data_IF_425032312417
#
_entry.id   IF_425032312417
#
_cell.length_a   1.000
_cell.length_b   1.000
_cell.length_c   1.000
_cell.angle_alpha   90.00
_cell.angle_beta   90.00
_cell.angle_gamma   90.00
#
_symmetry.space_group_name_H-M   'P 1'
#
loop_
_entity.id
_entity.type
_entity.pdbx_description
1 polymer ?
#
# COMPACT_ATOMS: atom_id res chain seq x y z
N UNK A 1 10.53 14.68 -11.79
CA UNK A 1 11.65 13.28 -11.55
C UNK A 1 10.64 12.79 -10.52
N UNK A 2 10.52 11.76 -10.95
CA UNK A 2 9.84 10.90 -9.93
C UNK A 2 11.47 10.45 -8.42
N UNK A 3 10.51 11.22 -7.39
CA UNK A 3 11.78 10.68 -6.41
C UNK A 3 11.65 9.46 -5.67
N UNK A 4 12.28 8.97 -4.81
CA UNK A 4 12.88 7.76 -4.99
C UNK A 4 11.97 7.01 -3.22
N UNK A 5 11.66 6.16 -3.00
CA UNK A 5 10.96 5.64 -1.58
C UNK A 5 11.79 6.06 -0.50
N UNK A 6 13.27 6.06 -0.58
CA UNK A 6 14.30 6.56 0.40
C UNK A 6 13.97 7.90 0.51
N UNK A 7 13.90 8.85 -0.25
CA UNK A 7 13.54 10.02 0.36
C UNK A 7 11.97 10.48 0.78
N UNK A 8 11.27 9.55 0.38
CA UNK A 8 9.91 9.83 1.27
C UNK A 8 9.89 8.86 2.36
N UNK A 9 10.70 7.96 2.61
CA UNK A 9 10.91 7.06 3.77
C UNK A 9 12.04 8.52 4.79
N UNK A 10 12.20 8.94 4.61
CA UNK A 10 12.96 10.46 5.50
C UNK A 10 11.89 10.99 6.18
N UNK A 11 10.78 11.27 5.09
CA UNK A 11 9.19 12.04 5.48
C UNK A 11 9.33 12.04 6.40
N UNK A 12 8.87 10.19 6.49
CA UNK A 12 7.70 9.76 7.22
C UNK A 12 8.50 8.78 8.53
N UNK A 13 9.44 9.14 9.03
CA UNK A 13 10.91 8.47 10.06
C UNK A 13 10.18 8.97 11.28
N UNK A 14 9.49 9.93 11.72
CA UNK A 14 9.11 9.74 13.15
C UNK A 14 7.84 9.19 13.32
N UNK A 15 7.13 8.49 12.30
CA UNK A 15 5.89 7.63 12.37
C UNK A 15 6.55 5.99 12.35
N UNK A 16 7.76 5.69 11.60
CA UNK A 16 8.21 4.50 11.34
C UNK A 16 7.77 3.15 12.16
N UNK A 17 8.04 3.62 13.77
CA UNK A 17 7.60 2.96 14.80
C UNK A 17 6.32 2.96 15.69
N UNK A 18 5.28 4.04 14.80
CA UNK A 18 3.99 3.83 16.00
C UNK A 18 2.84 3.28 15.29
N UNK A 19 2.75 1.99 15.70
CA UNK A 19 1.70 0.80 14.70
C UNK A 19 0.43 1.56 14.95
N UNK A 20 0.10 2.60 15.64
CA UNK A 20 -1.24 3.05 15.40
C UNK A 20 -1.46 4.03 14.27
N UNK A 21 -0.18 4.41 13.44
CA UNK A 21 -0.34 5.12 11.81
C UNK A 21 0.14 4.09 10.94
N UNK A 22 -0.95 4.62 9.69
CA UNK A 22 -1.02 3.60 8.74
C UNK A 22 -0.67 4.34 7.30
N UNK A 23 -0.60 3.72 6.36
CA UNK A 23 -0.30 4.46 5.37
C UNK A 23 -1.39 4.19 3.97
N UNK A 24 -1.87 5.43 3.59
CA UNK A 24 -2.70 5.14 2.22
C UNK A 24 -1.83 6.31 1.00
N UNK A 25 -2.27 5.78 0.02
CA UNK A 25 -2.18 6.58 -1.31
C UNK A 25 -3.72 6.70 -2.17
N UNK A 26 -3.33 8.73 -2.30
CA UNK A 26 -4.39 9.09 -3.04
C UNK A 26 -3.23 9.58 -4.27
N UNK A 27 -3.55 8.98 -5.35
CA UNK A 27 -2.96 9.49 -6.18
C UNK A 27 -1.35 9.70 -6.62
N UNK A 28 -1.04 10.96 -6.42
CA UNK A 28 0.41 11.02 -6.26
C UNK A 28 0.93 11.90 -5.26
N UNK A 29 0.23 11.28 -4.34
CA UNK A 29 0.35 11.57 -2.26
C UNK A 29 0.30 10.24 -1.61
N UNK A 30 1.09 10.25 -0.55
CA UNK A 30 1.18 9.22 0.61
C UNK A 30 -0.05 10.05 1.48
N UNK A 31 -0.82 9.43 2.48
CA UNK A 31 -1.47 10.07 3.47
C UNK A 31 -0.69 8.87 4.80
N UNK A 32 -0.26 9.70 5.85
CA UNK A 32 -0.15 9.38 6.91
C UNK A 32 -1.54 9.63 7.95
N UNK A 33 -2.17 8.51 8.22
CA UNK A 33 -2.96 8.27 8.89
C UNK A 33 -3.01 7.54 10.74
N UNK A 34 -3.72 7.79 11.71
CA UNK A 34 -3.62 7.79 12.91
C UNK A 34 -5.24 6.98 12.95
N UNK A 35 -4.76 5.68 13.56
CA UNK A 35 -5.86 4.65 14.27
C UNK A 35 -6.20 5.92 15.56
N UNK A 36 -7.50 5.57 15.92
CA UNK A 36 -7.93 6.40 16.91
C UNK A 36 -8.42 5.31 17.71
N UNK A 37 -8.82 5.31 19.41
CA UNK A 37 -9.01 4.18 20.40
C UNK A 37 -10.27 3.30 19.77
N UNK A 38 -11.20 4.20 18.83
CA UNK A 38 -12.44 3.84 18.76
C UNK A 38 -12.49 3.26 17.26
N UNK A 39 -11.58 3.47 16.24
CA UNK A 39 -11.39 3.27 15.15
C UNK A 39 -11.96 1.57 14.87
N UNK A 40 -12.55 0.96 14.29
CA UNK A 40 -13.04 -0.20 13.81
C UNK A 40 -12.16 -0.39 11.66
N UNK A 41 -11.56 -1.93 12.42
CA UNK A 41 -10.52 -2.24 11.32
C UNK A 41 -11.06 -3.68 10.83
N UNK A 42 -10.80 -3.60 9.60
CA UNK A 42 -10.70 -5.17 9.32
C UNK A 42 -9.09 -6.18 9.80
N UNK A 43 -8.03 -5.47 10.76
CA UNK A 43 -7.02 -6.08 10.52
C UNK A 43 -7.25 -7.81 11.17
N UNK A 44 -8.08 -7.77 11.92
CA UNK A 44 -7.90 -9.44 12.51
C UNK A 44 -9.09 -10.77 11.32
N UNK A 45 -9.00 -10.18 10.39
CA UNK A 45 -9.41 -10.87 9.16
C UNK A 45 -8.77 -12.16 8.63
N UNK A 46 -9.55 -13.68 8.62
CA UNK A 46 -8.89 -14.58 8.14
C UNK A 46 -7.81 -14.52 7.13
N UNK A 47 -6.83 -15.20 6.76
CA UNK A 47 -5.87 -15.57 5.41
C UNK A 47 -5.11 -14.57 5.22
N UNK A 48 -4.22 -13.58 6.70
CA UNK A 48 -3.24 -12.91 6.01
C UNK A 48 -2.29 -13.58 6.28
N UNK A 49 -0.96 -13.37 4.38
CA UNK A 49 -0.14 -13.80 4.84
C UNK A 49 1.06 -13.25 5.30
N UNK A 50 0.88 -11.86 5.19
CA UNK A 50 2.00 -10.96 6.18
C UNK A 50 1.24 -9.10 6.30
N UNK A 51 1.19 -9.52 7.30
CA UNK A 51 -0.05 -7.93 7.79
C UNK A 51 1.20 -7.01 7.97
N UNK A 52 2.15 -7.22 7.87
CA UNK A 52 3.25 -5.30 7.44
C UNK A 52 2.94 -4.73 5.81
N UNK A 53 2.04 -5.93 4.61
CA UNK A 53 2.15 -5.98 3.43
C UNK A 53 0.53 -5.82 2.89
N UNK A 54 0.12 -6.36 3.91
CA UNK A 54 -1.57 -6.62 3.39
C UNK A 54 -2.07 -4.94 3.52
N UNK A 55 -3.37 -5.15 2.56
CA UNK A 55 -4.35 -4.34 2.39
C UNK A 55 -5.31 -4.73 3.59
N UNK A 56 -5.86 -3.33 4.16
CA UNK A 56 -6.85 -3.21 5.24
C UNK A 56 -7.28 -1.85 5.31
N UNK A 57 -8.48 -1.89 5.95
CA UNK A 57 -10.25 -0.70 6.07
C UNK A 57 -10.05 -0.37 7.25
N UNK A 58 -10.11 0.85 7.35
CA UNK A 58 -10.92 1.31 8.59
C UNK A 58 -12.49 1.89 8.68
N UNK A 59 -12.91 2.16 9.71
CA UNK A 59 -14.16 2.90 9.20
C UNK A 59 -13.86 5.12 9.87
N UNK A 60 -13.40 5.27 10.65
CA UNK A 60 -12.51 6.53 10.42
C UNK A 60 -10.54 6.25 11.09
N UNK A 61 -10.29 7.29 10.67
CA UNK A 61 -8.80 7.61 11.04
C UNK A 61 -8.62 9.10 10.66
N UNK A 62 -7.69 9.33 11.71
CA UNK A 62 -7.07 11.04 11.72
C UNK A 62 -6.03 11.37 10.58
N UNK A 63 -6.03 12.04 10.10
CA UNK A 63 -4.98 12.54 8.95
C UNK A 63 -3.78 13.47 9.97
N UNK A 64 -2.77 12.82 9.66
CA UNK A 64 -1.74 13.29 10.27
C UNK A 64 -0.42 13.88 9.32
N UNK A 65 -0.40 13.32 8.53
CA UNK A 65 0.67 13.85 7.27
C UNK A 65 -0.05 13.54 6.00
N UNK A 66 0.16 14.44 5.25
CA UNK A 66 0.12 14.54 3.59
C UNK A 66 1.49 15.12 2.70
N UNK A 67 1.84 14.14 1.90
CA UNK A 67 2.98 14.15 0.98
C UNK A 67 2.82 13.94 -0.37
N UNK A 68 3.36 14.98 -0.84
CA UNK A 68 2.99 15.15 -2.91
C UNK A 68 4.57 14.05 -3.08
N UNK A 69 4.35 12.75 -3.90
CA UNK A 69 5.24 11.76 -4.47
C UNK A 69 6.06 12.42 -5.36
N UNK A 70 5.75 13.33 -5.89
CA UNK A 70 6.22 14.08 -7.27
C UNK A 70 7.14 15.37 -6.53
N UNK A 71 6.51 15.81 -5.51
CA UNK A 71 7.75 17.39 -5.35
C UNK A 71 8.21 16.95 -3.72
N UNK A 72 7.81 16.21 -3.35
CA UNK A 72 8.23 15.91 -1.35
C UNK A 72 7.41 16.97 -0.71
N UNK A 73 6.59 17.95 -0.93
CA UNK A 73 5.93 18.16 -0.62
C UNK A 73 4.98 18.50 0.21
N UNK A 74 4.99 18.61 1.63
CA UNK A 74 3.98 18.49 2.36
C UNK A 74 2.66 19.36 2.23
N UNK A 75 1.28 18.80 2.12
CA UNK A 75 0.14 19.28 1.87
C UNK A 75 -0.90 19.71 3.13
N UNK A 76 -1.86 20.55 2.85
CA UNK A 76 -3.20 20.64 3.98
C UNK A 76 -4.33 19.99 3.54
N UNK A 77 -4.42 19.36 1.82
CA UNK A 77 -5.39 18.36 1.98
C UNK A 77 -5.39 17.89 0.83
N UNK A 78 -6.02 16.48 0.13
CA UNK A 78 -5.59 15.78 -1.29
C UNK A 78 -7.33 15.22 -1.17
N UNK A 79 -7.68 15.10 -2.36
CA UNK A 79 -9.27 14.65 -2.52
C UNK A 79 -8.29 13.19 -3.20
N UNK A 80 -8.89 12.37 -3.30
CA UNK A 80 -9.19 10.77 -3.50
C UNK A 80 -10.31 10.40 -4.36
N UNK A 81 -10.58 10.22 -5.22
CA UNK A 81 -11.64 9.80 -6.31
C UNK A 81 -11.81 8.26 -6.48
N UNK A 82 -13.08 7.30 -5.89
CA UNK A 82 -12.98 6.41 -5.58
C UNK A 82 -14.33 6.42 -6.69
N UNK A 83 -14.72 5.63 -7.91
CA UNK A 83 -15.63 5.91 -8.48
C UNK A 83 -16.44 7.30 -8.69
N UNK A 84 -17.43 7.36 -8.10
CA UNK A 84 -18.30 8.39 -8.26
C UNK A 84 -18.28 9.15 -6.95
N UNK A 85 -17.71 8.97 -6.00
CA UNK A 85 -17.56 9.09 -3.89
C UNK A 85 -15.97 9.89 -4.72
N UNK A 86 -15.60 11.35 -4.20
CA UNK A 86 -14.45 12.32 -3.80
C UNK A 86 -14.79 12.02 -2.06
N UNK A 87 -13.58 11.06 -1.43
CA UNK A 87 -12.82 11.83 -0.15
C UNK A 87 -11.84 12.22 -0.30
N UNK A 88 -12.30 13.67 0.55
CA UNK A 88 -11.07 14.77 1.23
C UNK A 88 -10.02 14.24 2.64
N UNK A 89 -9.14 14.54 2.31
CA UNK A 89 -8.05 14.08 3.25
C UNK A 89 -7.56 15.43 3.80
N UNK A 90 -8.14 15.90 4.88
CA UNK A 90 -7.62 17.54 5.52
C UNK A 90 -6.40 17.07 6.80
N UNK A 91 -5.19 17.63 6.84
CA UNK A 91 -4.23 17.30 7.65
C UNK A 91 -5.35 17.82 8.99
N UNK A 92 -4.88 17.12 9.97
CA UNK A 92 -5.26 17.53 11.29
C UNK A 92 -6.95 16.83 11.64
N UNK A 93 -7.43 15.99 10.30
CA UNK A 93 -9.15 16.03 10.75
C UNK A 93 -9.17 14.42 10.43
N UNK A 94 -10.44 13.98 11.03
CA UNK A 94 -10.50 13.14 10.72
C UNK A 94 -11.75 12.43 9.49
N UNK A 95 -11.40 11.44 8.88
CA UNK A 95 -11.90 11.06 8.20
C UNK A 95 -12.81 9.96 8.32
N UNK A 96 -13.78 9.69 7.47
CA UNK A 96 -15.18 8.93 8.22
C UNK A 96 -15.47 8.27 6.87
N UNK A 97 -15.83 6.45 6.75
CA UNK A 97 -16.72 5.92 6.06
C UNK A 97 -17.99 5.55 6.72
N UNK A 98 -18.93 6.06 6.60
CA UNK A 98 -20.37 5.88 7.75
C UNK A 98 -20.74 4.82 7.26
N UNK A 99 -20.83 3.70 6.12
CA UNK A 99 -20.89 2.98 5.21
C UNK A 99 -20.03 1.28 5.61
N UNK A 100 -19.15 1.77 6.11
CA UNK A 100 -18.05 0.50 6.32
C UNK A 100 -18.51 -0.71 6.32
N UNK A 101 -17.93 -1.41 5.59
CA UNK A 101 -18.40 -2.93 5.42
C UNK A 101 -18.01 -3.64 6.35
N UNK A 102 -18.93 -4.47 7.32
CA UNK A 102 -18.68 -5.14 8.61
C UNK A 102 -18.05 -6.35 8.44
N UNK A 103 -18.29 -7.07 7.21
CA UNK A 103 -17.58 -8.21 7.06
C UNK A 103 -16.31 -8.64 6.28
N UNK A 104 -15.69 -8.50 7.63
CA UNK A 104 -14.11 -8.67 7.43
C UNK A 104 -13.49 -8.94 6.85
N UNK A 105 -13.36 -9.98 6.02
CA UNK A 105 -13.09 -11.05 5.08
C UNK A 105 -13.33 -10.26 3.43
N UNK A 106 -13.98 -9.32 3.57
CA UNK A 106 -14.26 -8.48 2.21
C UNK A 106 -13.56 -7.43 2.21
N UNK A 107 -12.17 -7.81 1.51
CA UNK A 107 -11.04 -6.76 1.29
C UNK A 107 -11.82 -5.62 0.35
N UNK A 108 -11.96 -5.61 -0.70
CA UNK A 108 -12.69 -4.48 -1.90
C UNK A 108 -13.88 -4.36 -1.44
N UNK A 109 -13.97 -3.97 -0.54
CA UNK A 109 -15.74 -2.89 0.30
C UNK A 109 -15.36 -1.71 0.73
N UNK A 110 -16.85 -1.41 0.93
CA UNK A 110 -16.64 0.23 1.83
C UNK A 110 -15.44 0.10 3.05
N UNK A 111 -14.64 1.18 2.59
CA UNK A 111 -14.02 1.61 4.14
C UNK A 111 -12.16 2.34 3.61
N UNK A 112 -12.05 2.78 4.78
CA UNK A 112 -10.71 3.56 4.15
C UNK A 112 -9.79 2.69 3.91
N UNK A 113 -9.26 2.52 3.14
CA UNK A 113 -8.50 1.35 2.47
C UNK A 113 -6.88 2.02 3.08
N UNK A 114 -6.10 0.97 4.02
CA UNK A 114 -4.68 1.70 3.84
C UNK A 114 -3.74 0.35 3.66
N UNK A 115 -2.14 0.41 4.22
CA UNK A 115 -1.62 -0.82 4.17
C UNK A 115 -0.65 -0.07 6.14
N UNK A 116 -0.39 -0.83 6.47
CA UNK A 116 0.56 -0.59 7.52
C UNK A 116 1.80 -0.11 7.35
N UNK A 117 2.65 -0.22 6.34
CA UNK A 117 3.86 0.26 5.99
C UNK A 117 4.06 0.96 4.98
N UNK A 118 4.79 2.22 4.54
CA UNK A 118 4.90 3.00 3.32
C UNK A 118 5.06 2.29 2.47
N UNK A 119 5.98 1.43 1.94
CA UNK A 119 6.41 0.38 1.18
C UNK A 119 4.82 0.15 -0.07
N UNK A 120 4.57 -0.94 0.58
CA UNK A 120 3.06 -1.23 0.22
C UNK A 120 2.18 -0.10 -0.30
N UNK A 121 2.20 1.15 0.38
CA UNK A 121 1.04 2.40 0.42
C UNK A 121 1.76 2.80 -1.31
N UNK A 122 3.22 3.07 -1.07
CA UNK A 122 4.42 3.67 -2.37
C UNK A 122 3.67 2.83 -3.83
N UNK A 123 3.64 2.00 -3.38
CA UNK A 123 3.70 0.87 -4.98
C UNK A 123 2.51 0.15 -5.33
N UNK A 124 1.70 0.86 -4.42
CA UNK A 124 -0.17 0.53 -4.45
C UNK A 124 -0.38 1.69 -6.25
N UNK A 125 -1.41 0.98 -6.88
CA UNK A 125 -1.21 1.56 -8.06
C UNK A 125 -0.23 1.74 -8.87
N UNK A 126 1.19 1.63 -8.72
CA UNK A 126 2.19 2.55 -9.37
C UNK A 126 2.18 1.87 -10.61
N UNK A 127 2.50 3.24 -11.63
CA UNK A 127 2.63 2.42 -13.05
C UNK A 127 3.95 3.53 -13.43
N UNK A 128 5.08 3.06 -13.94
CA UNK A 128 6.14 3.01 -14.41
C UNK A 128 6.10 4.26 -15.73
N UNK A 129 5.15 3.72 -15.90
CA UNK A 129 4.85 4.88 -17.77
C UNK A 129 4.33 6.39 -17.18
N UNK A 130 3.64 6.37 -16.54
CA UNK A 130 3.20 7.63 -15.74
C UNK A 130 4.35 8.37 -15.52
N UNK A 131 5.72 8.43 -15.13
CA UNK A 131 6.82 9.19 -14.87
C UNK A 131 7.08 8.89 -16.19
N UNK A 132 7.12 9.61 -17.79
CA UNK A 132 7.48 9.78 -18.66
C UNK A 132 8.91 9.03 -19.43
N UNK A 133 8.57 7.62 -18.94
CA UNK A 133 9.93 6.95 -19.14
C UNK A 133 11.15 6.98 -18.66
N UNK A 134 11.04 7.88 -17.08
CA UNK A 134 12.28 8.00 -16.17
C UNK A 134 12.69 7.57 -15.28
N UNK A 135 11.67 6.87 -14.60
CA UNK A 135 11.59 5.85 -13.31
C UNK A 135 12.86 4.63 -13.60
N UNK A 136 13.66 4.35 -12.97
CA UNK A 136 14.95 3.49 -12.64
C UNK A 136 14.40 3.03 -11.39
N UNK A 137 14.63 1.94 -11.33
CA UNK A 137 14.33 1.04 -9.82
C UNK A 137 13.65 -0.29 -9.88
N UNK A 138 13.36 -1.03 -8.87
CA UNK A 138 12.44 -2.09 -8.74
C UNK A 138 10.64 -1.93 -8.10
N UNK A 139 9.92 -2.08 -8.84
CA UNK A 139 8.94 -2.06 -8.29
C UNK A 139 7.87 -3.75 -7.84
N UNK A 140 7.69 -3.22 -6.41
CA UNK A 140 6.97 -4.76 -5.90
C UNK A 140 5.51 -4.40 -5.84
N UNK A 141 4.98 -5.56 -6.08
CA UNK A 141 3.53 -5.88 -5.92
C UNK A 141 3.07 -6.70 -5.50
N UNK A 142 2.27 -6.66 -4.10
CA UNK A 142 1.74 -7.71 -3.01
C UNK A 142 0.21 -7.91 -3.67
N UNK A 143 -0.23 -9.08 -3.00
CA UNK A 143 -1.87 -9.22 -2.83
C UNK A 143 -2.53 -8.68 -1.74
N UNK A 144 -3.56 -8.60 -1.69
CA UNK A 144 -4.32 -7.93 -0.53
C UNK A 144 -4.27 -8.48 0.37
N UNK A 145 -3.43 -10.04 0.63
CA UNK A 145 -3.18 -10.61 2.08
C UNK A 145 -1.50 -9.86 1.88
N UNK A 146 -1.14 -9.47 1.62
CA UNK A 146 0.66 -9.49 1.75
C UNK A 146 1.34 -10.33 1.05
N UNK A 147 0.76 -11.13 0.48
CA UNK A 147 2.06 -12.33 -0.61
C UNK A 147 2.43 -11.17 -1.33
N UNK A 148 4.10 -10.99 -1.53
CA UNK A 148 4.77 -10.50 -2.86
C UNK A 148 4.38 -11.18 -3.70
N UNK A 149 3.69 -10.94 -5.00
CA UNK A 149 3.73 -11.63 -6.19
C UNK A 149 4.64 -11.30 -6.96
N UNK A 150 5.51 -9.90 -7.19
CA UNK A 150 6.10 -9.90 -8.29
C UNK A 150 6.86 -8.74 -8.02
N UNK A 151 8.29 -8.99 -8.36
CA UNK A 151 9.06 -7.72 -8.22
C UNK A 151 9.78 -7.55 -9.72
N UNK A 152 9.76 -5.84 -10.17
CA UNK A 152 10.02 -6.09 -11.75
C UNK A 152 10.89 -4.56 -11.43
N UNK A 153 12.08 -4.99 -12.45
CA UNK A 153 13.00 -4.12 -12.02
C UNK A 153 12.86 -3.04 -13.49
N UNK A 154 13.39 -1.80 -13.42
CA UNK A 154 12.84 -0.79 -14.34
C UNK A 154 14.02 0.16 -14.47
N UNK A 155 14.44 0.50 -16.01
CA UNK A 155 15.31 1.39 -16.63
C UNK A 155 14.36 2.48 -17.23
N UNK A 156 14.80 3.70 -17.35
CA UNK A 156 14.18 4.70 -17.93
C UNK A 156 12.54 4.39 -18.67
N UNK A 157 12.23 3.88 -17.55
CA UNK A 157 10.57 3.04 -17.89
C UNK A 157 10.08 2.44 -18.65
N UNK A 158 11.95 1.15 -19.02
CA UNK A 158 11.62 0.57 -19.59
C UNK A 158 12.08 -0.91 -18.45
N UNK A 159 10.87 -2.07 -18.64
CA UNK A 159 11.14 -2.62 -17.63
C UNK A 159 12.23 -3.73 -18.20
N UNK A 160 13.51 -4.41 -17.63
CA UNK A 160 15.03 -5.32 -17.61
C UNK A 160 14.66 -5.94 -16.71
N UNK A 161 15.30 -7.27 -17.29
CA UNK A 161 15.42 -8.38 -16.37
C UNK A 161 14.01 -9.71 -16.64
N UNK A 162 14.30 -10.59 -16.23
CA UNK A 162 13.20 -11.51 -15.88
C UNK A 162 12.85 -10.89 -14.38
N UNK A 163 10.90 -10.89 -14.71
CA UNK A 163 9.96 -10.90 -13.69
C UNK A 163 10.41 -12.04 -12.32
N UNK A 164 10.22 -11.73 -11.25
CA UNK A 164 10.01 -13.13 -10.27
C UNK A 164 8.67 -13.05 -10.18
N UNK A 165 8.39 -13.90 -10.29
CA UNK A 165 6.96 -14.05 -9.92
C UNK A 165 7.11 -15.17 -8.65
N UNK A 166 6.34 -14.80 -7.65
CA UNK A 166 6.73 -15.95 -6.64
C UNK A 166 5.52 -17.18 -6.71
N UNK A 167 4.67 -16.57 -8.00
CA UNK A 167 3.49 -18.24 -8.06
C UNK A 167 4.48 -19.62 -8.94
N UNK A 168 5.49 -19.26 -9.90
CA UNK A 168 6.28 -20.01 -9.95
C UNK A 168 7.57 -20.89 -9.13
N UNK A 169 7.67 -19.60 -7.89
CA UNK A 169 8.60 -20.17 -6.65
C UNK A 169 7.66 -21.26 -6.10
N UNK A 170 6.62 -20.82 -5.74
CA UNK A 170 5.52 -21.91 -4.69
C UNK A 170 5.15 -23.32 -5.37
N UNK A 171 5.21 -23.24 -6.42
CA UNK A 171 5.12 -24.27 -7.62
C UNK A 171 6.19 -24.97 -7.80
N UNK A 172 7.75 -24.80 -7.81
CA UNK A 172 8.65 -25.03 -7.49
C UNK A 172 9.20 -26.19 -6.49
N UNK A 173 8.44 -25.20 -5.23
CA UNK A 173 8.64 -25.76 -4.28
C UNK A 173 7.76 -26.89 -3.86
N UNK A 174 6.38 -26.67 -4.16
CA UNK A 174 5.95 -28.06 -3.63
C UNK A 174 6.29 -29.47 -4.86
N UNK A 175 6.85 -29.31 -6.06
CA UNK A 175 7.22 -30.15 -7.04
C UNK A 175 8.77 -30.76 -6.14
N UNK A 176 9.33 -29.84 -5.24
CA UNK A 176 10.44 -30.32 -4.90
C UNK A 176 10.35 -31.34 -3.78
N UNK A 177 8.49 -30.76 -2.92
CA UNK A 177 8.41 -31.65 -1.65
C UNK A 177 7.93 -32.60 -1.81
N UNK A 178 6.94 -32.96 -3.11
CA UNK A 178 6.41 -33.96 -3.33
C UNK A 178 7.44 -34.99 -3.88
N UNK A 179 8.45 -34.38 -4.72
CA UNK A 179 9.52 -35.48 -5.27
C UNK A 179 10.38 -36.07 -3.82
N UNK A 180 10.05 -35.15 -2.69
CA UNK A 180 11.38 -35.69 -1.85
C UNK A 180 10.28 -36.81 -0.64
N UNK A 181 9.20 -36.72 -0.39
CA UNK A 181 8.19 -37.10 -0.06
C UNK A 181 8.13 -38.91 -0.42
N UNK A 182 8.75 -39.44 -1.54
CA UNK A 182 8.54 -40.28 -2.68
C UNK A 182 10.03 -40.95 -2.06
N UNK A 183 9.90 -41.77 -0.94
CA UNK A 183 11.19 -42.36 -0.54
C UNK A 183 10.75 -43.34 0.72
#
# INVERSE_FOLDING_TARGET
MSHTLEQLRKLFEEYENDESIVYKKCKDSIVALKKLKDTITNESRKGIYNPLFAKFRADKLKVIKIVDIVTLESLKCVNNYIYDKSIEYKLNKIVEEPDFDKNLDRICAKGIHYFKTLDPAYYFSFCPLVDNNKYTGSIIKYDDNGLKKRETNWKKGKQIGKTENNMERMYFMTFIMEALLVK
#
